data_IF_898563796602
#
_entry.id   IF_898563796602
#
_cell.length_a   1.000
_cell.length_b   1.000
_cell.length_c   1.000
_cell.angle_alpha   90.00
_cell.angle_beta   90.00
_cell.angle_gamma   90.00
#
_symmetry.space_group_name_H-M   'P 1'
#
loop_
_entity.id
_entity.type
_entity.pdbx_description
1 polymer ?
#
# COMPACT_ATOMS: atom_id res chain seq x y z
N UNK A 1 -2.98 4.29 17.77
CA UNK A 1 -3.99 3.46 18.97
C UNK A 1 -2.96 2.54 19.10
N UNK A 2 -2.60 1.93 20.10
CA UNK A 2 -2.18 0.81 20.39
C UNK A 2 -3.14 -0.55 20.95
N UNK A 3 -2.49 -1.79 20.83
CA UNK A 3 -2.39 -3.16 21.10
C UNK A 3 -3.50 -2.82 22.84
N UNK A 4 -3.31 -1.79 23.56
CA UNK A 4 -3.82 -1.70 24.54
C UNK A 4 -5.35 -1.48 24.66
N UNK A 5 -5.53 -0.37 23.61
CA UNK A 5 -6.48 0.14 23.37
C UNK A 5 -8.09 -0.69 22.73
N UNK A 6 -6.68 -2.11 21.97
CA UNK A 6 -7.60 -3.19 20.95
C UNK A 6 -8.58 -4.14 22.03
N UNK A 7 -7.44 -4.74 22.90
CA UNK A 7 -7.56 -5.62 24.19
C UNK A 7 -9.23 -4.79 24.56
N UNK A 8 -8.74 -3.75 25.38
CA UNK A 8 -9.96 -3.29 26.13
C UNK A 8 -11.46 -2.73 25.17
N UNK A 9 -11.17 -2.53 24.05
CA UNK A 9 -12.35 -2.19 23.39
C UNK A 9 -12.79 -3.61 23.19
N UNK A 10 -12.22 -5.24 22.69
CA UNK A 10 -12.46 -6.68 22.69
C UNK A 10 -13.19 -6.65 24.29
N UNK A 11 -12.55 -6.61 25.26
CA UNK A 11 -12.98 -7.14 26.23
C UNK A 11 -14.51 -6.34 26.61
N UNK A 12 -14.27 -5.03 26.45
CA UNK A 12 -15.90 -4.19 26.53
C UNK A 12 -16.83 -4.66 25.23
N UNK A 13 -16.50 -5.12 24.44
CA UNK A 13 -17.61 -6.11 23.27
C UNK A 13 -18.20 -7.35 23.93
N UNK A 14 -16.94 -7.80 24.73
CA UNK A 14 -17.42 -9.29 25.23
C UNK A 14 -17.86 -8.95 26.58
N UNK A 15 -17.97 -8.01 27.61
CA UNK A 15 -19.01 -7.84 28.38
C UNK A 15 -20.35 -7.72 27.87
N UNK A 16 -20.37 -6.38 27.07
CA UNK A 16 -21.08 -5.55 27.18
C UNK A 16 -22.57 -5.92 25.90
N UNK A 17 -22.13 -6.76 24.91
CA UNK A 17 -22.64 -7.85 23.86
C UNK A 17 -22.44 -9.05 23.78
N UNK A 18 -22.22 -9.56 25.15
CA UNK A 18 -21.96 -11.08 24.89
C UNK A 18 -21.41 -12.05 23.53
N UNK A 19 -20.84 -11.01 23.03
CA UNK A 19 -19.87 -11.53 21.53
C UNK A 19 -18.97 -11.84 21.47
N UNK A 20 -18.51 -13.05 21.35
CA UNK A 20 -17.64 -14.12 20.98
C UNK A 20 -16.79 -13.21 19.76
N UNK A 21 -16.01 -12.40 20.32
CA UNK A 21 -15.23 -11.49 19.07
C UNK A 21 -14.04 -12.03 19.36
N UNK A 22 -13.87 -12.84 17.82
CA UNK A 22 -12.63 -13.67 17.24
C UNK A 22 -11.28 -12.50 16.66
N UNK A 23 -10.17 -12.83 17.88
CA UNK A 23 -9.01 -11.74 17.85
C UNK A 23 -7.99 -12.21 17.34
N UNK A 24 -8.17 -11.92 15.70
CA UNK A 24 -6.69 -12.56 14.99
C UNK A 24 -6.03 -11.42 15.29
N UNK A 25 -4.83 -11.72 14.42
CA UNK A 25 -3.72 -10.56 14.51
C UNK A 25 -4.21 -9.54 13.49
N UNK A 26 -4.07 -7.98 13.72
CA UNK A 26 -4.49 -6.82 12.99
C UNK A 26 -4.05 -7.21 11.79
N UNK A 27 -5.13 -7.20 10.75
CA UNK A 27 -4.40 -7.11 9.31
C UNK A 27 -3.45 -5.88 9.24
N UNK A 28 -2.09 -5.89 8.60
CA UNK A 28 -1.61 -5.07 7.95
C UNK A 28 -2.15 -4.20 6.68
N UNK A 29 -2.19 -3.02 6.98
CA UNK A 29 -3.07 -2.46 5.30
C UNK A 29 -1.41 -2.40 4.49
N UNK A 30 -1.27 -3.38 3.80
CA UNK A 30 -0.19 -3.49 2.73
C UNK A 30 -0.54 -2.37 1.50
N UNK A 31 0.48 -2.21 0.71
CA UNK A 31 0.73 -1.44 -0.38
C UNK A 31 1.12 -1.88 -1.51
N UNK A 32 1.10 -2.13 -2.77
CA UNK A 32 2.00 -2.32 -4.02
C UNK A 32 2.45 -0.56 -4.85
N UNK A 33 3.58 -0.89 -5.60
CA UNK A 33 4.06 0.16 -6.20
C UNK A 33 4.82 -1.05 -7.55
N UNK A 34 5.06 0.23 -8.32
CA UNK A 34 6.07 0.23 -9.58
C UNK A 34 7.60 0.53 -9.28
N UNK A 35 8.45 -0.13 -9.48
CA UNK A 35 10.01 0.44 -9.50
C UNK A 35 10.49 0.83 -10.84
N UNK A 36 9.90 0.57 -11.77
CA UNK A 36 10.44 0.82 -13.29
C UNK A 36 9.14 1.39 -14.31
N UNK A 37 9.62 2.22 -15.18
CA UNK A 37 8.86 2.93 -16.25
C UNK A 37 8.70 1.91 -17.25
N UNK A 38 7.27 1.94 -17.86
CA UNK A 38 7.14 0.51 -18.59
C UNK A 38 6.17 1.46 -19.95
N UNK A 39 6.39 0.90 -21.48
CA UNK A 39 5.10 1.40 -22.31
C UNK A 39 4.51 -0.15 -22.86
N UNK A 40 3.12 0.36 -22.21
CA UNK A 40 2.11 -0.78 -22.58
C UNK A 40 1.14 -0.82 -23.24
N UNK A 41 0.71 -1.82 -24.28
CA UNK A 41 -0.98 -1.96 -25.08
C UNK A 41 -1.57 -2.64 -24.14
N UNK A 42 -2.71 -1.74 -24.66
CA UNK A 42 -4.46 -2.32 -23.76
C UNK A 42 -5.14 -2.98 -24.64
N UNK A 43 -5.47 -3.64 -25.45
CA UNK A 43 -6.34 -3.82 -26.38
C UNK A 43 -7.43 -4.73 -25.90
N UNK A 44 -8.59 -3.82 -26.39
CA UNK A 44 -9.55 -5.27 -25.68
C UNK A 44 -11.01 -4.81 -27.25
N UNK A 45 -11.18 -6.46 -27.63
CA UNK A 45 -11.86 -6.24 -28.83
C UNK A 45 -12.38 -7.77 -28.45
N UNK A 46 -13.88 -6.96 -28.61
CA UNK A 46 -15.00 -8.21 -28.02
C UNK A 46 -16.11 -8.52 -29.32
N UNK A 47 -16.38 -9.56 -30.46
CA UNK A 47 -17.53 -9.68 -31.37
C UNK A 47 -18.01 -10.76 -30.93
N UNK A 48 -19.40 -10.45 -30.49
CA UNK A 48 -20.28 -11.92 -30.24
C UNK A 48 -21.51 -11.50 -30.90
N UNK A 49 -22.05 -11.59 -31.82
CA UNK A 49 -23.55 -11.69 -32.79
C UNK A 49 -24.96 -10.61 -32.71
N UNK A 50 -23.26 -9.57 -33.39
CA UNK A 50 -23.77 -8.18 -32.78
C UNK A 50 -23.17 -6.77 -32.97
N UNK A 51 -23.34 -5.70 -32.31
CA UNK A 51 -22.43 -4.71 -32.16
C UNK A 51 -21.56 -5.55 -31.06
N UNK A 52 -19.95 -5.27 -31.68
CA UNK A 52 -19.03 -5.65 -30.77
C UNK A 52 -18.22 -4.48 -29.84
N UNK A 53 -17.53 -4.93 -28.82
CA UNK A 53 -16.51 -3.91 -28.59
C UNK A 53 -15.27 -3.62 -28.78
N UNK A 54 -14.53 -2.58 -28.72
CA UNK A 54 -13.40 -2.00 -29.24
C UNK A 54 -12.69 -0.88 -28.42
N UNK A 55 -11.62 -1.34 -27.55
CA UNK A 55 -11.15 -0.50 -27.05
C UNK A 55 -9.34 -0.19 -27.02
N UNK A 56 -8.78 0.31 -27.45
CA UNK A 56 -7.12 0.29 -27.42
C UNK A 56 -6.21 1.40 -27.04
N UNK A 57 -5.67 0.93 -26.15
CA UNK A 57 -4.58 2.74 -25.65
C UNK A 57 -3.17 2.00 -25.81
N UNK A 58 -2.12 2.97 -25.40
CA UNK A 58 -1.26 2.95 -25.43
C UNK A 58 -0.77 3.77 -23.95
N UNK A 59 0.04 2.92 -22.69
CA UNK A 59 0.48 3.59 -21.30
C UNK A 59 1.76 3.61 -21.62
N UNK A 60 2.03 4.57 -20.99
CA UNK A 60 3.60 4.55 -19.99
C UNK A 60 3.23 4.89 -18.79
N UNK A 61 3.65 3.89 -17.80
CA UNK A 61 3.55 3.80 -16.79
C UNK A 61 5.14 4.29 -15.94
N UNK A 62 4.83 5.24 -14.89
CA UNK A 62 6.09 5.56 -14.38
C UNK A 62 6.08 5.68 -12.91
N UNK A 63 7.12 5.06 -12.02
CA UNK A 63 7.05 5.32 -11.12
C UNK A 63 7.24 6.88 -10.40
N UNK A 64 6.12 7.08 -9.09
CA UNK A 64 6.53 8.27 -7.94
C UNK A 64 7.46 8.43 -7.13
N UNK A 65 7.72 9.28 -6.29
CA UNK A 65 7.94 9.03 -4.52
C UNK A 65 6.78 8.96 -3.97
N UNK A 66 7.59 7.91 -3.17
CA UNK A 66 6.23 6.79 -2.08
C UNK A 66 4.71 8.10 -1.72
N UNK A 67 5.07 9.15 -1.26
CA UNK A 67 4.28 10.25 -0.86
C UNK A 67 3.69 10.92 -1.70
N UNK A 68 3.91 10.65 -3.27
CA UNK A 68 3.18 11.23 -4.18
C UNK A 68 1.55 10.20 -4.52
N UNK A 69 0.98 11.73 -5.03
CA UNK A 69 -0.52 10.95 -5.25
C UNK A 69 -0.31 10.22 -6.66
N UNK A 70 -1.42 9.31 -7.00
CA UNK A 70 -1.67 8.48 -8.56
C UNK A 70 -1.84 10.20 -9.52
N UNK A 71 -1.03 10.47 -10.69
CA UNK A 71 -1.43 11.55 -11.63
C UNK A 71 -1.71 10.48 -12.67
N UNK A 72 -2.36 11.10 -13.59
CA UNK A 72 -3.30 10.59 -15.25
C UNK A 72 -3.12 12.06 -15.99
N UNK A 73 -2.50 11.60 -16.80
CA UNK A 73 -1.70 12.32 -18.58
C UNK A 73 -2.27 12.38 -19.28
N UNK A 74 -3.17 12.84 -19.56
CA UNK A 74 -3.51 12.90 -21.65
C UNK A 74 -2.39 13.43 -22.16
N UNK A 75 -2.07 12.78 -23.20
CA UNK A 75 -1.19 13.06 -24.22
C UNK A 75 -1.65 12.44 -25.70
N UNK A 76 -2.97 12.44 -25.85
CA UNK A 76 -3.72 11.90 -26.92
C UNK A 76 -3.48 13.45 -28.30
N UNK A 77 -3.20 13.22 -29.44
CA UNK A 77 -2.98 14.03 -30.14
C UNK A 77 -3.79 13.64 -31.74
N UNK A 78 -4.41 14.30 -32.59
CA UNK A 78 -4.67 14.22 -33.77
C UNK A 78 -6.54 13.21 -33.76
N UNK A 79 -7.38 13.02 -31.93
CA UNK A 79 -8.22 12.63 -31.89
C UNK A 79 -8.19 11.04 -32.00
N UNK A 80 -6.91 10.37 -32.24
CA UNK A 80 -6.65 8.63 -32.30
C UNK A 80 -8.09 8.09 -30.78
N UNK A 81 -7.88 8.65 -29.89
CA UNK A 81 -9.29 8.52 -29.11
C UNK A 81 -9.81 9.20 -28.98
N UNK A 82 -11.32 9.11 -29.31
CA UNK A 82 -11.98 10.49 -29.17
C UNK A 82 -12.01 10.94 -27.57
N UNK A 83 -12.18 12.17 -27.25
CA UNK A 83 -12.04 12.89 -25.99
C UNK A 83 -13.01 12.27 -25.05
N UNK A 84 -14.29 11.63 -24.91
CA UNK A 84 -15.33 11.17 -24.38
C UNK A 84 -14.75 9.73 -23.81
N UNK A 85 -13.96 9.25 -24.41
CA UNK A 85 -13.58 7.66 -23.92
C UNK A 85 -12.45 7.99 -22.90
N UNK A 86 -11.51 9.08 -22.96
CA UNK A 86 -10.53 9.61 -21.91
C UNK A 86 -10.72 8.95 -20.79
N UNK A 87 -11.81 9.59 -20.19
CA UNK A 87 -12.17 9.67 -18.61
C UNK A 87 -12.66 7.94 -18.01
N UNK A 88 -13.05 7.25 -19.42
CA UNK A 88 -13.20 5.98 -18.79
C UNK A 88 -11.86 5.46 -18.92
N UNK A 89 -10.52 5.70 -19.50
CA UNK A 89 -9.67 4.69 -19.79
C UNK A 89 -9.24 5.15 -18.21
N UNK A 90 -9.05 6.12 -17.50
CA UNK A 90 -8.51 6.45 -16.84
C UNK A 90 -9.30 6.05 -15.12
N UNK A 91 -10.59 5.70 -15.20
CA UNK A 91 -11.17 5.23 -14.32
C UNK A 91 -10.97 3.84 -14.62
N UNK A 92 -10.59 3.28 -15.56
CA UNK A 92 -10.37 1.73 -15.68
C UNK A 92 -9.03 1.35 -14.90
N UNK A 93 -7.96 2.22 -15.05
CA UNK A 93 -6.98 2.50 -14.42
C UNK A 93 -6.90 2.31 -13.09
N UNK A 94 -7.94 3.34 -12.31
CA UNK A 94 -7.78 3.50 -11.03
C UNK A 94 -8.94 2.64 -10.80
N UNK A 95 -9.57 1.63 -10.90
CA UNK A 95 -10.16 0.47 -10.41
C UNK A 95 -9.43 -0.77 -10.60
N UNK A 96 -8.54 -0.86 -11.20
CA UNK A 96 -7.33 -1.39 -11.75
C UNK A 96 -6.68 -1.63 -10.29
N UNK A 97 -6.12 -0.42 -10.08
CA UNK A 97 -4.81 0.16 -9.07
C UNK A 97 -5.31 -0.68 -7.81
N UNK A 98 -6.56 -0.91 -7.19
CA UNK A 98 -6.85 -1.23 -5.87
C UNK A 98 -7.30 -2.73 -5.71
N UNK A 99 -7.02 -2.86 -6.62
CA UNK A 99 -6.98 -4.47 -7.02
C UNK A 99 -5.41 -5.19 -7.27
N UNK A 100 -4.40 -4.17 -7.25
CA UNK A 100 -3.53 -4.41 -7.33
C UNK A 100 -2.59 -5.88 -8.46
N UNK A 101 -1.34 -6.20 -8.18
CA UNK A 101 -1.03 -7.26 -9.65
C UNK A 101 -0.01 -7.90 -9.04
N UNK A 102 0.12 -7.93 -7.69
CA UNK A 102 1.61 -8.92 -6.64
C UNK A 102 0.00 -9.84 -5.79
N UNK A 103 -0.10 -9.12 -4.71
CA UNK A 103 -0.92 -10.13 -3.95
C UNK A 103 -2.83 -9.38 -3.38
N UNK A 104 -2.81 -8.46 -4.47
CA UNK A 104 -4.57 -7.58 -4.24
C UNK A 104 -4.42 -6.36 -3.32
N UNK A 105 -3.06 -6.01 -3.05
CA UNK A 105 -3.48 -4.69 -2.73
C UNK A 105 -3.20 -3.34 -3.38
N UNK A 106 -3.92 -2.38 -2.99
CA UNK A 106 -3.85 -0.74 -3.75
C UNK A 106 -2.46 -0.50 -3.93
N UNK A 107 -2.24 -0.27 -5.67
CA UNK A 107 -0.91 0.06 -6.49
C UNK A 107 -1.15 1.89 -5.80
N UNK A 108 0.28 2.03 -5.48
CA UNK A 108 0.16 3.47 -5.24
C UNK A 108 1.50 4.04 -5.92
N UNK A 109 1.26 5.57 -5.80
CA UNK A 109 3.03 6.43 -6.56
C UNK A 109 3.28 6.29 -7.78
N UNK A 110 2.20 6.00 -8.58
CA UNK A 110 2.55 5.97 -10.52
C UNK A 110 1.62 6.85 -10.87
N UNK A 111 2.14 7.55 -12.38
CA UNK A 111 1.85 8.53 -13.25
C UNK A 111 1.41 7.30 -14.47
N UNK A 112 0.17 7.52 -14.63
CA UNK A 112 -0.03 6.56 -16.10
C UNK A 112 -0.75 7.88 -17.21
N UNK A 113 0.32 7.90 -18.32
CA UNK A 113 0.47 9.14 -19.42
C UNK A 113 -0.32 7.89 -20.52
N UNK A 114 -1.48 8.43 -20.98
CA UNK A 114 -2.48 7.40 -22.09
C UNK A 114 -1.75 8.79 -23.17
N UNK A 115 -1.01 8.00 -24.18
CA UNK A 115 -0.31 8.76 -25.43
C UNK A 115 -0.76 8.38 -26.52
N UNK A 116 -1.05 7.04 -26.95
CA UNK A 116 -1.58 6.68 -28.29
C UNK A 116 -2.64 5.59 -28.19
N UNK A 117 -3.40 5.23 -29.30
CA UNK A 117 -4.58 4.21 -29.28
C UNK A 117 -5.30 3.87 -30.78
N UNK A 118 -6.35 3.36 -30.55
CA UNK A 118 -7.26 3.64 -31.94
C UNK A 118 -8.75 3.42 -31.31
N UNK A 119 -9.64 4.01 -32.19
CA UNK A 119 -10.83 3.44 -31.92
C UNK A 119 -11.76 3.30 -33.27
N UNK A 120 -12.76 2.30 -33.14
CA UNK A 120 -13.76 2.12 -34.30
C UNK A 120 -14.91 2.57 -34.23
N UNK A 121 -15.13 3.36 -35.22
CA UNK A 121 -16.63 3.82 -35.36
C UNK A 121 -17.60 3.32 -35.05
N UNK A 122 -17.97 1.94 -34.94
CA UNK A 122 -19.38 1.44 -34.92
C UNK A 122 -19.33 0.63 -32.88
N UNK A 123 -17.99 0.11 -33.02
CA UNK A 123 -17.90 -0.81 -31.88
C UNK A 123 -17.07 -0.04 -30.71
N UNK A 124 -16.61 0.99 -30.87
CA UNK A 124 -15.90 2.08 -29.34
C UNK A 124 -16.84 2.47 -28.79
N UNK A 125 -16.81 2.66 -27.05
CA UNK A 125 -17.45 2.81 -26.17
C UNK A 125 -16.98 3.10 -25.09
N UNK A 126 -17.66 3.71 -24.22
CA UNK A 126 -16.89 3.88 -22.86
C UNK A 126 -16.65 2.51 -21.82
N UNK A 127 -17.24 1.64 -21.71
CA UNK A 127 -16.73 0.79 -21.28
C UNK A 127 -15.42 -0.27 -22.26
N UNK A 128 -15.38 0.16 -23.35
CA UNK A 128 -14.77 -1.22 -23.83
C UNK A 128 -13.51 -0.26 -23.38
N UNK A 129 -13.30 0.87 -23.25
CA UNK A 129 -12.11 1.80 -23.13
C UNK A 129 -11.66 1.37 -21.49
N UNK A 130 -12.68 1.46 -20.82
CA UNK A 130 -12.29 1.50 -19.74
C UNK A 130 -11.78 0.04 -19.14
N UNK A 131 -12.04 -0.93 -19.66
CA UNK A 131 -11.75 -2.54 -19.58
C UNK A 131 -9.77 -2.63 -20.44
N UNK A 132 -9.86 -1.69 -21.31
CA UNK A 132 -8.18 -1.62 -22.27
C UNK A 132 -7.22 -0.50 -21.16
N UNK A 133 -8.11 0.20 -20.75
CA UNK A 133 -6.86 0.74 -19.67
C UNK A 133 -6.89 0.18 -17.93
N UNK A 134 -8.00 -0.89 -17.74
CA UNK A 134 -7.58 -1.72 -16.90
C UNK A 134 -6.89 -3.03 -17.53
N UNK A 135 -6.93 -3.18 -18.32
CA UNK A 135 -5.55 -4.45 -18.95
C UNK A 135 -4.48 -4.05 -18.61
N UNK A 136 -4.42 -2.95 -19.77
CA UNK A 136 -2.94 -2.03 -19.65
C UNK A 136 -2.31 -1.59 -18.47
N UNK A 137 -2.80 -1.14 -17.52
CA UNK A 137 -2.18 -0.76 -15.89
C UNK A 137 -1.91 -2.53 -15.46
N UNK A 138 -2.79 -3.41 -15.73
CA UNK A 138 -2.19 -4.76 -14.99
C UNK A 138 -1.45 -5.43 -15.67
N UNK A 139 -0.83 -5.55 -16.98
CA UNK A 139 -0.47 -5.60 -17.90
C UNK A 139 1.23 -5.02 -17.22
N UNK A 140 0.98 -3.83 -17.51
CA UNK A 140 2.24 -3.06 -17.73
C UNK A 140 2.59 -2.85 -15.83
N UNK A 141 2.17 -2.68 -15.22
CA UNK A 141 2.68 -2.43 -13.76
C UNK A 141 2.87 -4.25 -13.66
N UNK A 142 2.71 -5.23 -14.20
CA UNK A 142 2.98 -6.55 -13.77
C UNK A 142 4.93 -6.81 -14.15
N UNK A 143 5.02 -5.66 -15.57
CA UNK A 143 6.11 -5.54 -16.04
C UNK A 143 7.29 -4.67 -15.76
N UNK A 144 6.98 -3.74 -14.65
CA UNK A 144 7.37 -2.46 -14.23
C UNK A 144 7.72 -2.83 -12.87
N UNK A 145 8.51 -4.20 -12.55
CA UNK A 145 9.15 -4.54 -11.24
C UNK A 145 8.51 -4.19 -10.33
N UNK A 146 7.00 -4.90 -10.25
CA UNK A 146 6.22 -4.34 -8.61
C UNK A 146 6.53 -4.62 -7.33
N UNK A 147 6.44 -3.87 -6.19
CA UNK A 147 7.01 -4.71 -5.09
C UNK A 147 5.57 -4.02 -4.16
N UNK A 148 5.57 -4.76 -3.30
CA UNK A 148 5.13 -4.68 -1.99
C UNK A 148 5.54 -3.85 -1.06
N UNK A 149 4.72 -2.65 -0.54
CA UNK A 149 4.99 -1.77 0.70
C UNK A 149 4.32 -2.26 1.81
N UNK A 150 5.02 -1.92 3.03
CA UNK A 150 4.42 -2.03 3.96
C UNK A 150 4.09 -0.46 5.17
N UNK A 151 3.52 -0.22 5.85
CA UNK A 151 3.67 0.77 6.74
C UNK A 151 4.47 0.89 7.52
N UNK A 152 5.36 1.89 8.08
CA UNK A 152 6.37 1.76 9.10
C UNK A 152 5.94 3.21 9.36
N UNK A 153 6.32 2.88 11.14
CA UNK A 153 5.38 3.62 12.22
C UNK A 153 6.61 4.25 12.80
N UNK A 154 6.68 5.70 13.14
CA UNK A 154 7.40 6.12 13.83
C UNK A 154 7.13 5.81 15.69
N UNK A 155 8.30 4.82 16.25
CA UNK A 155 8.33 4.25 17.99
C UNK A 155 8.71 5.54 18.52
N UNK A 156 8.39 6.13 20.10
CA UNK A 156 9.25 6.82 20.38
C UNK A 156 9.19 6.26 21.76
N UNK A 157 10.08 5.93 22.80
CA UNK A 157 10.08 5.05 24.05
C UNK A 157 10.97 6.20 24.49
N UNK A 158 9.75 6.27 25.92
CA UNK A 158 10.55 6.76 26.89
C UNK A 158 10.50 5.76 27.73
N UNK A 159 11.95 5.56 28.77
CA UNK A 159 12.16 4.72 29.47
C UNK A 159 13.47 4.76 30.59
N UNK A 160 13.33 3.85 31.38
CA UNK A 160 14.80 4.52 32.93
C UNK A 160 15.68 3.96 32.00
N UNK A 161 17.22 4.77 32.20
CA UNK A 161 18.11 4.09 32.03
C UNK A 161 18.75 3.20 31.82
N UNK A 162 18.27 2.45 32.91
CA UNK A 162 18.73 1.33 32.83
C UNK A 162 18.42 0.21 31.94
N UNK A 163 16.89 0.64 31.74
CA UNK A 163 16.24 -0.67 31.00
C UNK A 163 16.59 0.20 29.15
N UNK A 164 17.31 0.90 29.05
CA UNK A 164 17.36 1.64 27.57
C UNK A 164 17.93 0.50 26.48
N UNK A 165 19.29 -0.22 27.00
CA UNK A 165 19.99 -1.47 26.64
C UNK A 165 18.47 -3.07 25.78
N UNK A 166 17.83 -3.31 26.93
CA UNK A 166 16.70 -3.83 26.32
C UNK A 166 15.61 -3.42 24.91
N UNK A 167 15.56 -2.19 25.45
CA UNK A 167 14.10 -1.28 24.71
C UNK A 167 15.07 -1.11 22.91
N UNK A 168 16.05 -0.82 23.23
CA UNK A 168 16.94 -0.65 21.57
C UNK A 168 17.65 -2.33 20.83
N UNK A 169 17.61 -2.86 21.62
CA UNK A 169 17.58 -4.89 21.20
C UNK A 169 16.50 -4.88 20.99
N UNK A 170 15.30 -4.68 21.49
CA UNK A 170 13.70 -5.56 21.11
C UNK A 170 13.59 -4.32 20.17
N UNK A 171 13.61 -3.08 19.69
CA UNK A 171 13.11 -2.47 18.82
C UNK A 171 14.35 -3.01 17.42
N UNK A 172 15.52 -3.29 17.59
CA UNK A 172 16.39 -4.13 16.49
C UNK A 172 15.77 -5.29 16.20
N UNK A 173 15.18 -5.92 16.95
CA UNK A 173 14.71 -7.57 16.70
C UNK A 173 13.66 -7.06 15.94
N UNK A 174 12.93 -6.08 15.52
CA UNK A 174 11.66 -5.89 15.12
C UNK A 174 11.24 -4.96 13.98
N UNK A 175 12.89 -5.20 13.26
CA UNK A 175 13.25 -4.81 12.23
C UNK A 175 13.32 -3.12 12.13
N UNK A 176 13.40 -2.36 13.78
CA UNK A 176 13.44 -1.01 13.79
C UNK A 176 14.96 -0.19 13.46
N UNK A 177 14.60 0.75 13.02
CA UNK A 177 16.07 1.58 12.23
C UNK A 177 15.86 2.81 13.95
N UNK A 178 17.27 2.90 14.56
CA UNK A 178 16.97 3.79 15.75
C UNK A 178 17.47 5.13 15.16
N UNK A 179 16.58 6.16 15.48
CA UNK A 179 17.24 7.57 14.61
C UNK A 179 17.77 8.32 15.72
N UNK A 180 17.66 8.10 17.09
CA UNK A 180 18.17 9.10 18.24
C UNK A 180 17.49 8.42 19.12
N UNK A 181 19.11 8.78 20.09
CA UNK A 181 18.18 8.76 21.62
C UNK A 181 18.65 9.94 22.22
N UNK A 182 18.09 10.86 23.21
CA UNK A 182 18.52 12.00 24.03
C UNK A 182 17.81 11.81 25.37
N UNK A 183 18.63 12.42 26.14
CA UNK A 183 18.12 12.38 27.42
C UNK A 183 16.91 13.44 27.89
N UNK A 184 16.46 13.22 28.67
CA UNK A 184 15.29 13.59 28.98
C UNK A 184 15.29 13.34 30.57
N UNK A 185 14.21 14.78 31.31
CA UNK A 185 14.13 14.61 32.51
C UNK A 185 13.71 13.42 33.17
N UNK A 186 12.61 12.70 32.70
CA UNK A 186 12.13 11.67 33.47
C UNK A 186 13.28 10.03 32.69
N UNK A 187 14.33 10.26 31.95
CA UNK A 187 14.83 9.14 31.41
C UNK A 187 15.91 9.60 30.39
N UNK A 188 15.45 8.84 29.57
CA UNK A 188 15.97 8.13 27.94
C UNK A 188 14.64 8.14 27.24
N UNK A 189 14.98 9.00 26.24
CA UNK A 189 13.73 8.66 24.78
C UNK A 189 14.96 8.23 23.83
N UNK A 190 14.02 7.52 23.42
CA UNK A 190 14.55 6.65 22.04
C UNK A 190 13.73 6.88 20.87
N UNK A 191 13.82 7.59 19.52
CA UNK A 191 13.28 7.54 18.49
C UNK A 191 13.32 6.30 17.56
N UNK A 192 12.42 5.63 16.59
CA UNK A 192 13.16 4.90 15.98
C UNK A 192 11.54 4.37 14.78
N UNK A 193 12.32 3.89 13.87
CA UNK A 193 11.09 3.82 13.00
C UNK A 193 11.20 2.20 12.65
N UNK A 194 9.65 1.39 12.52
CA UNK A 194 9.47 0.17 12.75
C UNK A 194 8.24 -0.04 11.98
N UNK A 195 8.50 -1.34 10.96
CA UNK A 195 7.27 -1.66 10.50
C UNK A 195 5.98 -2.08 11.58
N UNK A 196 5.04 -1.38 10.71
CA UNK A 196 4.02 -1.89 11.87
C UNK A 196 3.23 -3.48 12.23
N UNK A 197 3.69 -4.50 10.75
CA UNK A 197 3.96 -5.68 11.41
C UNK A 197 4.69 -6.25 12.33
N UNK A 198 5.42 -5.48 12.89
CA UNK A 198 6.30 -6.18 13.75
C UNK A 198 6.58 -5.82 15.10
N UNK A 199 4.57 -4.67 15.19
CA UNK A 199 4.68 -4.15 16.34
C UNK A 199 3.72 -4.83 17.68
N UNK A 200 2.89 -5.76 16.58
CA UNK A 200 2.55 -6.51 17.40
C UNK A 200 2.81 -7.17 18.97
N UNK A 201 1.74 -7.13 20.21
CA UNK A 201 2.75 -7.48 21.37
C UNK A 201 3.45 -6.54 21.82
N UNK A 202 3.67 -5.25 21.23
CA UNK A 202 4.67 -4.50 21.79
C UNK A 202 4.57 -3.61 22.95
N UNK A 203 3.05 -3.51 23.46
CA UNK A 203 3.02 -2.46 24.87
C UNK A 203 3.11 -4.18 25.68
N UNK A 204 3.26 -4.93 25.57
CA UNK A 204 3.00 -6.28 26.48
C UNK A 204 4.78 -6.72 26.74
N UNK A 205 5.33 -6.50 25.89
CA UNK A 205 6.61 -6.88 25.56
C UNK A 205 7.29 -5.85 26.49
N UNK A 206 6.87 -4.63 25.93
CA UNK A 206 7.84 -3.52 26.75
C UNK A 206 7.23 -3.05 28.03
N UNK A 207 6.24 -3.65 28.45
CA UNK A 207 5.98 -3.38 29.90
C UNK A 207 6.44 -4.52 30.41
N UNK A 208 6.71 -5.82 30.11
CA UNK A 208 7.70 -6.95 30.73
C UNK A 208 8.96 -6.32 30.66
N UNK A 209 9.96 -5.94 29.81
CA UNK A 209 10.66 -5.64 29.96
C UNK A 209 11.38 -4.55 30.73
N UNK A 210 10.58 -3.58 30.84
CA UNK A 210 11.08 -2.22 31.94
C UNK A 210 10.13 -2.32 33.21
N UNK A 211 9.33 -3.33 33.63
CA UNK A 211 8.85 -3.33 34.72
C UNK A 211 7.89 -2.52 34.84
N UNK A 212 7.14 -2.34 33.83
CA UNK A 212 5.56 -1.08 33.35
C UNK A 212 6.40 0.46 33.69
N UNK A 213 7.84 0.40 33.66
CA UNK A 213 7.58 1.77 33.89
C UNK A 213 8.33 2.52 32.04
N UNK A 214 8.26 2.15 31.27
CA UNK A 214 8.39 2.57 30.25
C UNK A 214 6.89 3.28 29.82
N UNK A 215 7.01 3.91 28.57
CA UNK A 215 5.90 4.22 27.80
C UNK A 215 6.10 4.56 26.34
N UNK A 216 5.32 4.68 25.10
CA UNK A 216 5.83 4.96 23.97
C UNK A 216 4.43 5.44 23.51
N UNK A 217 5.01 5.96 21.92
CA UNK A 217 3.82 6.50 21.08
C UNK A 217 4.13 5.50 19.55
N UNK A 218 3.28 5.58 19.31
CA UNK A 218 3.46 5.25 18.07
C UNK A 218 2.25 5.79 16.71
N UNK A 219 3.06 6.27 15.87
CA UNK A 219 2.23 7.37 14.49
C UNK A 219 2.99 6.37 13.64
N UNK A 220 1.78 6.68 12.31
CA UNK A 220 2.30 6.25 10.74
C UNK A 220 2.98 7.50 9.89
N UNK A 221 3.99 6.81 9.73
CA UNK A 221 5.12 8.24 8.68
C UNK A 221 5.24 8.14 7.69
N UNK A 222 5.58 6.67 6.75
CA UNK A 222 6.22 6.72 5.19
C UNK A 222 5.23 4.88 5.26
N UNK A 223 5.30 4.33 3.80
CA UNK A 223 5.56 2.90 3.28
C UNK A 223 6.43 3.14 3.36
N UNK A 224 7.03 1.99 3.04
CA UNK A 224 8.02 1.34 3.01
C UNK A 224 8.38 0.25 2.34
N UNK A 225 9.43 -0.67 1.73
CA UNK A 225 9.07 -1.69 0.67
C UNK A 225 9.59 -2.95 1.76
N UNK A 226 8.68 -4.07 1.62
CA UNK A 226 9.19 -5.00 2.27
C UNK A 226 9.70 -5.65 1.90
N UNK A 227 10.84 -6.28 2.61
CA UNK A 227 12.20 -7.51 2.43
C UNK A 227 11.48 -8.51 1.51
N UNK A 228 12.26 -8.84 0.52
CA UNK A 228 11.96 -10.16 -0.14
C UNK A 228 11.30 -11.21 0.45
N UNK A 229 12.42 -11.62 1.26
CA UNK A 229 11.73 -12.97 2.19
C UNK A 229 10.50 -12.94 2.62
N UNK A 230 9.82 -11.90 3.21
CA UNK A 230 8.62 -11.49 4.32
C UNK A 230 7.79 -11.07 2.63
N UNK A 231 8.07 -10.70 1.78
CA UNK A 231 7.28 -10.33 0.71
C UNK A 231 6.60 -11.73 -0.30
N UNK A 232 7.54 -12.95 -0.43
CA UNK A 232 7.30 -14.51 -0.73
C UNK A 232 6.28 -14.78 0.00
N UNK A 233 6.33 -14.64 1.43
CA UNK A 233 5.08 -15.28 2.19
C UNK A 233 3.70 -14.58 2.20
N UNK A 234 4.10 -13.95 2.31
CA UNK A 234 3.03 -12.66 1.65
C UNK A 234 1.91 -13.12 0.23
N UNK A 235 2.99 -13.62 -0.49
CA UNK A 235 2.06 -13.40 -1.61
C UNK A 235 1.18 -15.11 -1.92
N UNK A 236 1.91 -15.73 -0.76
CA UNK A 236 1.61 -17.19 -0.83
C UNK A 236 0.04 -17.25 0.19
N UNK A 237 -0.04 -16.02 0.89
CA UNK A 237 -1.40 -16.55 1.76
C UNK A 237 -2.84 -15.57 1.47
#
# INVERSE_FOLDING_TARGET
MGELHLDVLVDRMKREFSVEANIGKPQVAYRETIKESVEIEGKFVRQSGGKGQYGHVWLKLEPLGLDDEYEFVDKIVGGVIPKEYIPAVNKGIQEQMQNGVIAGYPLLALRATLYDGSFHDVDSNEMAFKIAGSMALKEGATKARPALLEPIMKVVVVTPEEHMGDVVGDLNRRRGIILGMEDITSGKEVSSEVPLAEMFGYATDLRSQTQGRATFTMEFTKYGEVPNNIAEQLKTS
#
